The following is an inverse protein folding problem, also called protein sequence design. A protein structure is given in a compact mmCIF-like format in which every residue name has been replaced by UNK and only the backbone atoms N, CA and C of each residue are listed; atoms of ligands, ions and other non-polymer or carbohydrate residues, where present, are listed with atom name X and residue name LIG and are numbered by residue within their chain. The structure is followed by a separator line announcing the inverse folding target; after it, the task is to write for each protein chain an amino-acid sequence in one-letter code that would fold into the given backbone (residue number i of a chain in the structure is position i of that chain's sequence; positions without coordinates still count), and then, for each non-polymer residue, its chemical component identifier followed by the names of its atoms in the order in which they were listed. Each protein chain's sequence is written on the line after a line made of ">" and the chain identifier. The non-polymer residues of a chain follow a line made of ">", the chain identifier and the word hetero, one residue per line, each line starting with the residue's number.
data_IF_139038981192
#
_entry.id   IF_139038981192
#
_cell.length_a   1.000
_cell.length_b   1.000
_cell.length_c   1.000
_cell.angle_alpha   90.00
_cell.angle_beta   90.00
_cell.angle_gamma   90.00
#
_symmetry.space_group_name_H-M   'P 1'
#
loop_
_entity.id
_entity.type
_entity.pdbx_description
1 polymer ?
#
# COMPACT_ATOMS: atom_id res chain seq x y z
N UNK A 1 -4.66 -2.60 15.89
CA UNK A 1 -3.09 -2.91 15.19
C UNK A 1 -3.93 -2.45 13.55
N UNK A 2 -3.24 -2.17 12.84
CA UNK A 2 -3.04 -1.57 11.08
C UNK A 2 -2.29 -2.68 10.31
N UNK A 3 -3.10 -2.84 9.14
CA UNK A 3 -2.61 -3.36 7.76
C UNK A 3 -1.74 -2.20 7.18
N UNK A 4 -0.45 -2.37 6.54
CA UNK A 4 1.18 -1.94 6.35
C UNK A 4 1.39 -2.20 4.44
N UNK A 5 1.62 -1.18 4.06
CA UNK A 5 1.75 -1.54 2.61
C UNK A 5 3.27 -1.10 2.46
N UNK A 6 3.96 -2.07 1.59
CA UNK A 6 5.43 -1.74 1.71
C UNK A 6 5.93 -2.10 0.17
N UNK A 7 7.15 -1.89 0.49
CA UNK A 7 7.99 -2.05 -0.78
C UNK A 7 7.50 -1.69 -2.57
N UNK A 8 6.55 -3.50 -2.31
CA UNK A 8 6.73 -3.90 -3.88
C UNK A 8 5.35 -3.21 -4.20
N UNK A 9 4.95 -2.11 -3.39
CA UNK A 9 3.58 -1.32 -4.25
C UNK A 9 4.06 -0.17 -5.15
N UNK A 10 5.39 0.03 -4.44
CA UNK A 10 5.84 1.39 -5.63
C UNK A 10 6.18 0.70 -7.24
N UNK A 11 5.55 2.16 -7.91
CA UNK A 11 5.98 2.02 -9.23
C UNK A 11 4.96 0.64 -9.68
N UNK A 12 4.48 -0.39 -8.95
CA UNK A 12 3.01 -1.37 -9.54
C UNK A 12 1.26 -0.84 -9.08
N UNK A 13 1.05 -0.34 -7.99
CA UNK A 13 0.23 0.35 -7.78
C UNK A 13 -1.31 -0.41 -8.61
N UNK A 14 -1.72 -1.53 -8.15
CA UNK A 14 -2.24 -2.34 -9.15
C UNK A 14 -4.22 -1.57 -8.44
N UNK A 15 -4.00 -1.25 -7.18
CA UNK A 15 -5.00 -0.74 -6.62
C UNK A 15 -6.36 -1.74 -6.55
N UNK A 16 -6.35 -2.85 -6.60
CA UNK A 16 -7.35 -4.25 -6.25
C UNK A 16 -7.64 -4.14 -4.58
N UNK A 17 -6.89 -3.53 -3.75
CA UNK A 17 -7.16 -3.50 -2.85
C UNK A 17 -7.84 -2.58 -1.84
N UNK A 18 -8.06 -1.77 -2.85
CA UNK A 18 -8.99 -0.53 -2.19
C UNK A 18 -10.70 -0.87 -2.40
N UNK A 19 -10.79 -1.71 -3.45
CA UNK A 19 -12.58 -2.33 -3.77
C UNK A 19 -12.59 -3.48 -2.36
N UNK A 20 -11.78 -3.41 -1.48
CA UNK A 20 -12.56 -4.33 -0.51
C UNK A 20 -12.54 -4.01 0.75
N UNK A 21 -11.92 -2.39 0.85
CA UNK A 21 -11.86 -2.28 1.86
C UNK A 21 -13.23 -1.48 2.76
N UNK A 22 -13.39 -1.89 3.55
CA UNK A 22 -15.41 -2.01 3.76
C UNK A 22 -15.05 -0.44 5.06
N UNK A 23 -13.78 0.45 4.93
CA UNK A 23 -13.68 1.60 5.58
C UNK A 23 -12.89 2.40 5.04
N UNK A 24 -12.44 2.43 3.43
CA UNK A 24 -11.99 3.13 2.73
C UNK A 24 -11.04 3.81 2.71
N UNK A 25 -9.97 3.16 3.88
CA UNK A 25 -8.76 3.34 4.57
C UNK A 25 -7.63 4.04 3.70
N UNK A 26 -7.91 3.64 2.34
CA UNK A 26 -6.32 3.61 1.35
C UNK A 26 -6.23 4.99 1.21
N UNK A 27 -4.98 5.91 0.80
CA UNK A 27 -4.67 7.10 0.54
C UNK A 27 -3.40 6.80 -0.70
N UNK A 28 -3.89 7.37 -1.62
CA UNK A 28 -3.56 7.41 -3.15
C UNK A 28 -2.32 8.72 -3.31
N UNK A 29 -0.80 8.01 -3.32
CA UNK A 29 0.05 8.90 -3.52
C UNK A 29 0.15 8.87 -5.32
N UNK A 30 1.32 9.22 -6.27
CA UNK A 30 1.54 9.56 -7.84
C UNK A 30 1.86 7.89 -7.69
N UNK A 31 2.85 6.91 -7.30
CA UNK A 31 3.00 5.50 -7.55
C UNK A 31 2.78 4.43 -6.34
N UNK A 32 2.37 4.87 -5.09
CA UNK A 32 2.70 4.14 -4.15
C UNK A 32 0.65 4.42 -3.70
N UNK A 33 0.29 3.42 -3.04
CA UNK A 33 -0.63 3.81 -1.64
C UNK A 33 -0.48 3.27 -0.31
N UNK A 34 -0.99 3.82 0.63
CA UNK A 34 -0.64 3.65 1.99
C UNK A 34 -2.13 3.60 2.76
N UNK A 35 -2.33 2.68 3.88
CA UNK A 35 -2.66 2.55 4.39
C UNK A 35 -2.91 3.66 5.73
N UNK A 36 -4.27 4.15 6.17
CA UNK A 36 -3.99 4.95 7.30
C UNK A 36 -4.45 4.08 8.58
N UNK A 37 -3.51 4.76 9.38
CA UNK A 37 -3.57 3.38 10.87
C UNK A 37 -4.43 3.34 11.78
N UNK A 38 -5.10 4.87 11.92
CA UNK A 38 -6.23 5.49 12.47
C UNK A 38 -7.89 5.19 11.71
N UNK A 39 -7.72 4.88 10.96
CA UNK A 39 -9.24 4.22 10.04
C UNK A 39 -9.21 2.82 10.05
N UNK A 40 -7.74 2.03 9.89
CA UNK A 40 -7.72 0.72 9.61
C UNK A 40 -8.85 -0.32 10.49
N UNK A 41 -9.46 -0.94 10.29
CA UNK A 41 -10.16 -2.14 11.16
C UNK A 41 -9.76 -3.74 11.09
N UNK A 42 -8.35 -3.88 10.89
CA UNK A 42 -7.55 -4.86 11.42
C UNK A 42 -8.77 -6.16 10.41
N UNK A 43 -8.96 -6.08 9.21
CA UNK A 43 -9.91 -6.56 8.69
C UNK A 43 -9.63 -7.94 7.41
N UNK A 44 -7.66 -7.84 7.15
CA UNK A 44 -7.72 -8.61 6.73
C UNK A 44 -7.75 -9.12 5.13
N UNK A 45 -9.09 -8.42 4.82
CA UNK A 45 -9.30 -8.76 3.51
C UNK A 45 -8.48 -8.24 2.41
N UNK A 46 -7.64 -6.87 2.47
CA UNK A 46 -6.82 -6.67 1.57
C UNK A 46 -5.50 -7.05 1.23
N UNK A 47 -5.42 -8.03 1.88
CA UNK A 47 -3.70 -8.93 1.92
C UNK A 47 -3.44 -9.75 0.75
N UNK A 48 -5.06 -10.58 0.61
CA UNK A 48 -4.84 -11.65 -0.45
C UNK A 48 -4.77 -11.18 -1.74
N UNK A 49 -5.56 -9.98 -1.92
CA UNK A 49 -6.28 -8.88 -2.92
C UNK A 49 -4.98 -8.44 -3.51
N UNK A 50 -3.98 -7.81 -3.13
CA UNK A 50 -2.92 -7.08 -3.67
C UNK A 50 -2.07 -7.85 -4.37
N UNK A 51 -1.84 -7.76 -5.42
CA UNK A 51 -0.87 -8.98 -6.88
C UNK A 51 0.64 -8.53 -6.97
N UNK A 52 0.64 -7.79 -6.07
CA UNK A 52 2.27 -7.23 -5.87
C UNK A 52 2.55 -8.06 -4.27
N UNK A 53 1.72 -9.08 -3.59
CA UNK A 53 1.97 -9.39 -2.62
C UNK A 53 2.49 -8.53 -1.36
N UNK A 54 2.17 -7.01 -1.22
CA UNK A 54 2.70 -5.54 -0.78
C UNK A 54 2.18 -5.30 0.74
N UNK A 55 1.22 -6.00 1.28
CA UNK A 55 0.31 -5.61 2.20
C UNK A 55 0.39 -6.47 3.66
N UNK A 56 0.89 -6.54 4.69
CA UNK A 56 1.10 -6.83 5.52
C UNK A 56 0.69 -6.52 7.19
N UNK A 57 0.17 -7.62 7.50
CA UNK A 57 -0.46 -7.08 9.50
C UNK A 57 0.68 -6.65 9.69
N UNK A 58 0.74 -5.10 10.47
CA UNK A 58 2.01 -4.25 11.28
C UNK A 58 2.68 -5.42 11.71
N UNK A 59 2.41 -6.40 12.72
CA UNK A 59 3.35 -7.58 13.46
C UNK A 59 4.18 -8.21 12.48
N UNK A 60 3.37 -8.57 11.16
CA UNK A 60 4.23 -9.36 10.28
C UNK A 60 5.09 -8.67 9.16
N UNK A 61 4.83 -7.54 9.41
CA UNK A 61 6.33 -6.87 8.49
C UNK A 61 7.34 -7.63 8.61
N UNK A 62 7.98 -7.72 7.23
CA UNK A 62 9.58 -8.13 7.41
C UNK A 62 10.06 -7.09 7.90
N UNK A 63 11.72 -7.64 8.63
CA UNK A 63 11.99 -6.91 9.63
C UNK A 63 12.90 -5.87 8.92
N UNK A 64 13.56 -5.87 7.27
CA UNK A 64 13.75 -4.90 6.39
C UNK A 64 12.96 -3.66 6.19
N UNK A 65 11.92 -4.01 6.26
CA UNK A 65 10.54 -3.03 5.44
C UNK A 65 9.85 -2.32 7.20
N UNK A 66 10.66 -2.67 8.31
CA UNK A 66 9.75 -1.86 9.65
C UNK A 66 9.40 -0.47 9.05
N UNK A 67 10.44 0.11 8.08
CA UNK A 67 10.31 1.63 7.93
C UNK A 67 9.06 2.12 7.16
N UNK A 68 8.10 1.08 6.62
CA UNK A 68 6.83 1.35 5.89
C UNK A 68 5.49 1.28 6.71
N UNK A 69 5.99 1.01 7.96
CA UNK A 69 5.19 1.30 9.03
C UNK A 69 4.83 2.92 9.63
N UNK A 70 5.56 3.20 9.51
CA UNK A 70 5.95 5.31 9.94
C UNK A 70 5.41 5.41 8.84
N UNK A 71 5.86 5.32 7.70
CA UNK A 71 5.91 6.05 6.51
C UNK A 71 4.34 5.86 5.89
N UNK A 72 3.68 4.41 6.37
CA UNK A 72 1.91 4.99 5.63
C UNK A 72 1.53 5.94 6.70
N UNK A 73 1.65 5.95 7.97
CA UNK A 73 1.40 7.08 8.88
C UNK A 73 1.65 8.57 8.62
N UNK A 74 3.11 8.82 8.26
CA UNK A 74 3.62 9.91 7.61
C UNK A 74 2.51 10.49 6.84
N UNK A 75 2.25 9.82 5.53
CA UNK A 75 1.81 10.07 4.30
C UNK A 75 0.41 9.83 3.97
N UNK A 76 -0.42 9.43 5.31
CA UNK A 76 -1.75 9.48 5.04
C UNK A 76 -2.61 10.10 5.16
N UNK A 77 -2.13 11.33 6.01
CA UNK A 77 -2.59 13.22 5.95
C UNK A 77 -2.26 13.58 4.53
N UNK A 78 -1.10 12.74 3.70
CA UNK A 78 -1.31 14.21 2.68
C UNK A 78 -1.68 13.59 1.38
N UNK A 79 -1.63 12.40 1.59
CA UNK A 79 -2.59 11.64 0.29
C UNK A 79 -3.84 11.75 -0.06
N UNK A 80 -4.39 11.53 -1.14
CA UNK A 80 -5.76 11.82 -0.81
C UNK A 80 -6.62 10.49 -1.01
N UNK A 81 -7.83 10.47 -0.33
CA UNK A 81 -8.45 8.91 -0.27
C UNK A 81 -8.71 8.68 -1.36
N UNK A 82 -8.59 7.24 -1.35
CA UNK A 82 -8.71 6.26 -2.79
C UNK A 82 -9.99 5.30 -2.26
N UNK A 83 -11.22 4.99 -2.96
CA UNK A 83 -12.01 4.18 -2.57
C UNK A 83 -12.38 3.68 -4.18
N UNK A 84 -12.03 3.44 -4.86
CA UNK A 84 -12.02 2.83 -6.25
C UNK A 84 -11.25 2.54 -6.86
N UNK A 85 -10.92 1.00 -7.49
CA UNK A 85 -9.69 0.71 -8.21
C UNK A 85 -9.66 1.19 -9.44
N UNK A 86 -7.94 1.61 -9.60
CA UNK A 86 -7.82 2.13 -10.94
C UNK A 86 -7.13 1.39 -12.03
N UNK A 87 -7.09 1.56 -13.12
CA UNK A 87 -5.87 0.66 -14.05
C UNK A 87 -4.53 1.17 -12.91
N UNK A 88 -3.61 -0.07 -12.95
CA UNK A 88 -2.24 -0.31 -13.21
C UNK A 88 -2.01 0.72 -13.54
N UNK A 89 -0.04 0.90 -12.79
CA UNK A 89 0.71 1.85 -13.93
C UNK A 89 1.34 1.30 -14.78
N UNK A 90 1.39 1.70 -15.93
CA UNK A 90 1.97 1.19 -17.17
C UNK A 90 2.59 0.19 -17.22
N UNK A 91 3.64 0.08 -16.43
CA UNK A 91 5.04 -0.60 -16.38
C UNK A 91 4.81 -1.77 -15.49
N UNK A 92 3.63 -1.64 -14.38
CA UNK A 92 3.58 -2.20 -13.47
C UNK A 92 3.90 -3.68 -13.15
N UNK A 93 4.14 -4.77 -13.88
CA UNK A 93 4.27 -6.11 -14.12
C UNK A 93 5.60 -5.90 -14.37
N UNK A 94 6.65 -4.77 -14.74
CA UNK A 94 7.35 -4.82 -15.05
C UNK A 94 8.64 -4.57 -13.37
N UNK A 95 8.17 -3.93 -12.63
CA UNK A 95 8.40 -3.62 -11.33
C UNK A 95 7.84 -4.70 -10.51
N UNK A 96 6.42 -5.50 -10.85
CA UNK A 96 6.66 -6.41 -9.69
C UNK A 96 7.75 -7.57 -8.99
N UNK A 97 7.98 -7.42 -8.32
CA UNK A 97 9.02 -8.32 -7.40
C UNK A 97 10.56 -7.42 -7.84
N UNK A 98 10.47 -6.41 -7.59
CA UNK A 98 11.77 -5.59 -8.18
C UNK A 98 12.06 -5.05 -6.52
N UNK A 99 13.74 -5.12 -6.18
CA UNK A 99 13.88 -5.30 -4.88
C UNK A 99 14.54 -3.07 -4.74
N UNK A 100 14.74 -2.74 -3.38
CA UNK A 100 14.76 -1.47 -3.64
C UNK A 100 14.22 -0.54 -4.37
N UNK A 101 12.79 -0.55 -4.30
CA UNK A 101 11.63 0.23 -4.98
C UNK A 101 11.66 1.97 -3.84
N UNK A 102 11.87 1.46 -2.69
CA UNK A 102 12.34 3.20 -1.90
C UNK A 102 11.90 4.10 -2.29
N UNK A 103 13.67 3.85 -2.79
CA UNK A 103 13.83 4.85 -4.15
C UNK A 103 13.64 5.48 -4.86
N UNK A 104 12.43 5.06 -5.82
CA UNK A 104 11.45 5.76 -6.23
C UNK A 104 9.95 6.24 -5.90
N UNK A 105 9.88 6.04 -4.63
CA UNK A 105 8.80 7.27 -4.00
C UNK A 105 8.78 7.88 -4.91
N UNK A 106 7.61 8.52 -4.84
CA UNK A 106 6.74 9.60 -5.13
C UNK A 106 5.79 10.41 -4.01
N UNK A 107 6.52 11.57 -3.58
CA UNK A 107 5.72 12.27 -2.62
C UNK A 107 4.33 13.21 -2.90
#
# INVERSE_FOLDING_TARGET
>A
MTHVVTENCIKCKYTDCVDVCPVDCFREGPNFLVIDPDECIDCAVCIPECPANAIYAEEDVPQDQMQFIALNAELSPEFASISRAKKPLPDADDWNGKEGKLAHLER
#
